data_IF_108878829130
#
_entry.id   IF_108878829130
#
_cell.length_a   1.000
_cell.length_b   1.000
_cell.length_c   1.000
_cell.angle_alpha   90.00
_cell.angle_beta   90.00
_cell.angle_gamma   90.00
#
_symmetry.space_group_name_H-M   'P 1'
#
loop_
_entity.id
_entity.type
_entity.pdbx_description
1 polymer ?
#
# COMPACT_ATOMS: atom_id res chain seq x y z
N UNK A 1 -12.32 -23.14 10.08
CA UNK A 1 -12.42 -23.28 9.03
C UNK A 1 -11.34 -22.24 7.81
N UNK A 2 -10.36 -22.64 8.37
CA UNK A 2 -9.31 -21.17 7.72
C UNK A 2 -8.62 -21.99 5.96
N UNK A 3 -9.63 -22.98 5.74
CA UNK A 3 -8.85 -23.61 4.66
C UNK A 3 -10.04 -23.19 3.51
N UNK A 4 -10.81 -22.48 3.34
CA UNK A 4 -11.58 -21.13 2.53
C UNK A 4 -10.85 -19.77 2.65
N UNK A 5 -10.14 -19.16 4.06
CA UNK A 5 -9.57 -18.14 3.64
C UNK A 5 -8.69 -18.22 2.61
N UNK A 6 -9.20 -17.01 1.43
CA UNK A 6 -8.53 -16.33 0.15
C UNK A 6 -7.21 -16.57 0.83
N UNK A 7 -6.69 -17.69 -0.32
CA UNK A 7 -5.18 -17.58 -0.12
C UNK A 7 -4.61 -16.44 -0.83
N UNK A 8 -4.34 -15.19 0.33
CA UNK A 8 -4.11 -13.34 0.09
C UNK A 8 -2.66 -13.30 -0.30
N UNK A 9 -1.68 -14.22 0.69
CA UNK A 9 -0.86 -13.55 0.54
C UNK A 9 0.60 -13.28 -0.50
N UNK A 10 0.08 -15.02 -1.35
CA UNK A 10 0.92 -15.09 -2.39
C UNK A 10 0.15 -15.15 -3.77
N UNK A 11 -1.09 -14.39 -4.03
CA UNK A 11 -2.24 -14.35 -5.08
C UNK A 11 -0.96 -13.46 -6.48
N UNK A 12 -0.28 -13.09 -5.98
CA UNK A 12 1.02 -12.04 -6.57
C UNK A 12 1.64 -12.84 -7.87
N UNK A 13 2.09 -13.91 -7.47
CA UNK A 13 3.25 -14.83 -8.02
C UNK A 13 2.32 -16.23 -8.77
N UNK A 14 0.79 -16.47 -8.47
CA UNK A 14 -0.12 -17.31 -9.32
C UNK A 14 -0.25 -17.22 -10.82
N UNK A 15 -0.16 -15.63 -11.16
CA UNK A 15 -0.90 -15.56 -12.37
C UNK A 15 0.01 -16.44 -13.43
N UNK A 16 -0.79 -16.60 -14.22
CA UNK A 16 -0.11 -17.40 -15.27
C UNK A 16 0.17 -16.07 -17.43
N UNK A 17 0.35 -16.04 -18.00
CA UNK A 17 0.63 -15.66 -19.08
C UNK A 17 1.02 -16.46 -20.46
N UNK A 18 -0.37 -16.97 -21.19
CA UNK A 18 -0.07 -17.97 -22.25
C UNK A 18 0.54 -19.57 -21.20
N UNK A 19 0.30 -19.73 -20.47
CA UNK A 19 0.87 -20.63 -19.52
C UNK A 19 1.95 -20.95 -19.21
N UNK A 20 2.74 -19.76 -18.78
CA UNK A 20 3.56 -19.49 -18.31
C UNK A 20 3.83 -18.97 -16.94
N UNK A 21 4.53 -19.10 -15.73
CA UNK A 21 4.11 -17.84 -14.89
C UNK A 21 4.13 -16.20 -15.19
N UNK A 22 4.04 -15.68 -14.21
CA UNK A 22 4.06 -13.86 -15.21
C UNK A 22 5.14 -13.27 -14.61
N UNK A 23 5.99 -13.89 -13.17
CA UNK A 23 7.20 -13.39 -13.30
C UNK A 23 8.27 -14.12 -13.66
N UNK A 24 7.72 -15.03 -14.95
CA UNK A 24 8.71 -15.92 -15.60
C UNK A 24 9.06 -15.33 -16.72
N UNK A 25 8.10 -14.04 -16.92
CA UNK A 25 7.84 -14.10 -18.69
C UNK A 25 8.84 -12.34 -18.75
N UNK A 26 9.85 -12.56 -19.69
CA UNK A 26 11.03 -11.45 -19.72
C UNK A 26 10.09 -9.96 -20.33
N UNK A 27 8.81 -10.21 -21.01
CA UNK A 27 8.36 -9.27 -21.61
C UNK A 27 7.23 -8.76 -20.38
N UNK A 28 6.89 -9.41 -20.02
CA UNK A 28 6.07 -8.59 -18.51
C UNK A 28 7.03 -8.33 -17.58
N UNK A 29 8.37 -8.70 -17.15
CA UNK A 29 9.52 -8.32 -15.90
C UNK A 29 9.79 -7.04 -17.44
N UNK A 30 10.12 -6.74 -18.17
CA UNK A 30 10.96 -5.44 -19.15
C UNK A 30 9.56 -4.63 -18.88
N UNK A 31 8.57 -4.94 -18.68
CA UNK A 31 7.20 -3.62 -18.64
C UNK A 31 6.89 -3.30 -17.17
N UNK A 32 6.98 -3.90 -16.48
CA UNK A 32 6.83 -4.12 -14.90
C UNK A 32 8.12 -3.17 -14.46
N UNK A 33 9.34 -3.11 -15.33
CA UNK A 33 10.82 -2.65 -14.67
C UNK A 33 10.46 -0.93 -15.45
N UNK A 34 9.56 -0.86 -16.30
CA UNK A 34 9.44 0.66 -16.23
C UNK A 34 8.76 1.41 -14.98
N UNK A 35 8.16 0.70 -14.57
CA UNK A 35 7.66 1.64 -13.12
C UNK A 35 7.89 1.86 -11.76
N UNK A 36 9.53 0.69 -11.78
CA UNK A 36 9.80 0.54 -10.89
C UNK A 36 11.27 2.16 -10.84
N UNK A 37 10.57 2.89 -10.47
CA UNK A 37 11.03 4.17 -10.41
C UNK A 37 12.71 4.17 -9.91
N UNK A 38 12.55 3.11 -8.72
CA UNK A 38 14.07 3.26 -7.57
C UNK A 38 15.05 1.83 -7.99
N UNK A 39 14.42 1.28 -9.21
CA UNK A 39 14.96 -0.36 -9.45
C UNK A 39 15.15 -1.05 -8.00
N UNK A 40 13.77 -0.82 -7.22
CA UNK A 40 13.40 -2.36 -6.04
C UNK A 40 14.05 -3.22 -6.17
N UNK A 41 13.84 -4.17 -7.48
CA UNK A 41 14.28 -5.10 -7.63
C UNK A 41 15.95 -6.19 -7.46
N UNK A 42 16.76 -4.43 -7.21
CA UNK A 42 17.85 -4.74 -6.95
C UNK A 42 18.07 -5.68 -5.38
N UNK A 43 19.18 -6.73 -5.54
CA UNK A 43 19.40 -6.97 -4.38
C UNK A 43 19.64 -6.86 -2.96
N UNK A 44 20.95 -5.42 -3.33
CA UNK A 44 21.29 -4.24 -2.59
C UNK A 44 19.57 -3.19 -1.53
N UNK A 45 18.56 -2.84 -2.92
CA UNK A 45 17.91 -2.00 -2.57
C UNK A 45 16.70 -3.02 -1.54
N UNK A 46 16.32 -4.20 -2.19
CA UNK A 46 15.32 -5.09 -1.22
C UNK A 46 15.80 -5.74 0.48
N UNK A 47 17.35 -5.77 0.62
CA UNK A 47 17.59 -5.18 1.77
C UNK A 47 17.54 -4.54 2.72
N UNK A 48 17.02 -3.18 2.09
CA UNK A 48 16.66 -2.19 2.88
C UNK A 48 15.17 -2.43 3.30
N UNK A 49 14.60 -3.02 3.89
CA UNK A 49 13.43 -3.95 4.13
C UNK A 49 13.48 -5.67 4.61
N UNK A 50 14.27 -5.30 5.76
CA UNK A 50 14.88 -6.96 6.58
C UNK A 50 15.17 -6.12 8.11
N UNK A 51 15.13 -7.60 8.99
CA UNK A 51 15.20 -7.56 10.45
C UNK A 51 17.10 -8.20 10.47
N UNK A 52 17.44 -7.17 11.47
CA UNK A 52 19.28 -7.30 11.81
C UNK A 52 19.55 -7.28 12.82
N UNK A 53 20.59 -7.66 13.46
CA UNK A 53 20.92 -7.54 14.78
C UNK A 53 21.35 -6.18 14.86
N UNK A 54 21.00 -5.10 16.44
CA UNK A 54 22.05 -3.86 16.67
C UNK A 54 23.11 -3.75 17.62
N UNK A 55 23.86 -3.06 17.76
CA UNK A 55 24.95 -3.19 18.61
C UNK A 55 24.45 -3.58 19.95
N UNK A 56 23.58 -3.15 20.79
CA UNK A 56 23.02 -3.12 21.91
C UNK A 56 22.01 -4.94 21.70
N UNK A 57 22.12 -6.12 20.88
CA UNK A 57 21.66 -7.07 20.75
C UNK A 57 20.68 -7.30 20.76
N UNK A 58 19.73 -6.52 20.21
CA UNK A 58 18.36 -5.95 19.86
C UNK A 58 18.08 -6.29 18.77
N UNK A 59 17.18 -6.41 18.09
CA UNK A 59 16.98 -6.37 16.32
C UNK A 59 15.74 -5.32 15.73
N UNK A 60 16.55 -5.18 14.73
CA UNK A 60 15.53 -4.20 14.65
C UNK A 60 15.21 -4.23 12.76
N UNK A 61 14.16 -3.52 12.76
CA UNK A 61 13.49 -4.16 11.45
C UNK A 61 13.57 -2.58 10.71
N UNK A 62 14.43 -2.99 9.43
CA UNK A 62 14.59 -1.74 8.82
C UNK A 62 13.53 -1.84 7.49
N UNK A 63 12.88 -0.66 6.94
CA UNK A 63 12.13 -0.66 6.15
C UNK A 63 12.62 0.20 4.65
N UNK A 64 12.87 0.13 3.81
CA UNK A 64 13.04 0.47 2.53
C UNK A 64 11.83 1.12 1.59
N UNK A 65 10.83 0.55 1.96
CA UNK A 65 9.40 0.99 1.67
C UNK A 65 9.38 0.64 -0.11
N UNK A 66 8.93 1.34 -1.10
CA UNK A 66 9.40 1.46 -2.56
C UNK A 66 10.58 2.54 -2.81
N UNK A 67 11.17 3.08 -1.80
CA UNK A 67 12.80 4.07 -2.14
C UNK A 67 13.73 3.33 -0.96
N UNK A 68 14.52 2.71 -1.79
CA UNK A 68 15.63 2.17 -0.22
C UNK A 68 16.64 3.22 -0.27
N UNK A 69 17.19 4.52 -1.29
CA UNK A 69 17.74 5.60 -0.36
C UNK A 69 17.70 6.28 0.88
N UNK A 70 16.68 6.51 1.45
CA UNK A 70 17.14 7.48 2.64
C UNK A 70 17.18 5.99 3.58
N UNK A 71 16.80 4.68 3.77
CA UNK A 71 16.95 3.45 4.65
C UNK A 71 18.83 3.20 4.27
N UNK A 72 19.24 3.11 3.35
CA UNK A 72 20.72 3.25 2.85
C UNK A 72 21.21 4.37 3.42
N UNK A 73 20.89 5.30 3.06
CA UNK A 73 21.86 6.75 3.57
C UNK A 73 22.01 7.15 4.83
N UNK A 74 20.93 6.40 5.67
CA UNK A 74 20.76 5.98 7.36
C UNK A 74 21.73 5.31 7.88
N UNK A 75 21.77 4.07 7.40
CA UNK A 75 22.99 2.61 8.02
C UNK A 75 24.38 3.05 6.94
N UNK A 76 24.50 4.19 6.32
CA UNK A 76 25.79 3.95 5.45
C UNK A 76 26.10 3.21 4.08
N UNK A 77 25.00 2.60 3.46
CA UNK A 77 25.61 1.44 2.72
C UNK A 77 25.03 2.74 1.71
N UNK A 78 25.73 2.05 0.54
CA UNK A 78 26.30 2.40 -0.29
C UNK A 78 25.71 1.38 -1.80
N UNK A 79 25.00 2.52 -3.28
CA UNK A 79 25.18 1.62 -3.86
C UNK A 79 25.89 1.03 -5.12
N UNK A 80 25.39 -0.77 -4.80
CA UNK A 80 26.84 -1.66 -5.63
C UNK A 80 25.54 -2.85 -5.77
N UNK A 81 26.58 -3.30 -7.18
CA UNK A 81 25.72 -4.27 -7.99
C UNK A 81 26.31 -5.98 -7.09
N UNK A 82 25.36 -6.68 -6.44
CA UNK A 82 26.07 -7.41 -4.95
C UNK A 82 24.89 -8.79 -5.21
N UNK A 83 24.78 -9.78 -4.75
CA UNK A 83 24.12 -11.11 -4.54
C UNK A 83 23.62 -10.38 -3.37
N UNK A 84 22.17 -11.12 -3.07
CA UNK A 84 21.41 -11.57 -1.75
C UNK A 84 22.13 -11.33 -0.70
N UNK A 85 23.11 -12.51 -0.89
CA UNK A 85 23.79 -12.85 0.39
C UNK A 85 24.91 -12.06 0.72
N UNK A 86 25.57 -10.90 -0.02
CA UNK A 86 26.23 -10.18 0.34
C UNK A 86 25.53 -8.98 1.04
N UNK A 87 24.37 -8.44 -0.10
CA UNK A 87 23.78 -7.82 0.79
C UNK A 87 23.29 -7.64 2.44
N UNK A 88 22.60 -8.83 2.74
CA UNK A 88 22.51 -9.44 3.92
C UNK A 88 23.71 -8.82 4.84
N UNK A 89 24.91 -9.83 4.33
CA UNK A 89 26.30 -9.22 5.21
C UNK A 89 26.18 -7.68 5.13
N UNK A 90 26.44 -7.08 4.11
CA UNK A 90 26.50 -5.61 4.11
C UNK A 90 25.48 -4.83 4.89
N UNK A 91 24.75 -5.59 4.84
CA UNK A 91 22.97 -4.51 6.03
C UNK A 91 23.65 -5.12 7.77
N UNK A 92 24.07 -6.55 7.67
CA UNK A 92 24.50 -7.30 9.09
C UNK A 92 25.33 -6.33 9.40
N UNK A 93 26.22 -6.04 8.75
CA UNK A 93 27.72 -5.33 9.11
C UNK A 93 27.19 -3.80 8.96
N UNK A 94 26.49 -3.24 8.68
CA UNK A 94 26.34 -1.81 8.95
C UNK A 94 25.40 -1.79 10.40
N UNK A 95 24.03 -2.20 10.06
CA UNK A 95 22.93 -2.31 11.16
C UNK A 95 23.78 -2.64 12.97
N UNK A 96 24.97 -3.43 12.82
CA UNK A 96 25.74 -3.60 13.84
C UNK A 96 26.32 -2.51 14.71
N UNK A 97 26.61 -1.51 13.59
CA UNK A 97 27.30 -0.19 14.64
C UNK A 97 26.36 0.41 14.96
N UNK A 98 25.10 0.52 15.27
CA UNK A 98 24.30 1.40 15.99
C UNK A 98 22.97 0.66 17.29
N UNK A 99 22.74 1.35 17.95
CA UNK A 99 21.93 0.87 19.14
C UNK A 99 20.32 1.14 18.10
N UNK A 100 20.02 0.12 18.75
CA UNK A 100 18.07 0.31 18.18
C UNK A 100 17.87 1.66 18.54
N UNK A 101 17.74 2.25 19.77
CA UNK A 101 17.52 3.60 20.47
C UNK A 101 17.46 4.87 18.88
N UNK A 102 19.04 4.79 18.15
CA UNK A 102 19.22 5.68 17.71
C UNK A 102 18.74 5.24 16.44
N UNK A 103 18.28 3.77 15.74
CA UNK A 103 17.60 3.91 14.63
C UNK A 103 16.24 4.13 14.62
N UNK A 104 15.83 3.80 15.92
CA UNK A 104 14.14 4.23 15.70
C UNK A 104 14.00 5.84 15.34
N UNK A 105 14.55 6.92 16.51
CA UNK A 105 14.60 8.27 16.41
C UNK A 105 15.18 8.49 14.76
N UNK A 106 16.28 7.76 14.69
CA UNK A 106 16.61 8.49 12.96
C UNK A 106 15.85 7.92 12.06
N UNK A 107 15.16 6.49 12.27
CA UNK A 107 14.25 6.16 10.65
C UNK A 107 12.67 7.03 11.06
N UNK A 108 12.39 7.06 12.14
CA UNK A 108 11.27 7.57 12.20
C UNK A 108 10.77 9.40 12.70
N UNK A 109 11.92 9.70 13.62
CA UNK A 109 11.76 11.31 13.62
C UNK A 109 12.76 12.14 12.74
N UNK A 110 13.69 11.96 12.08
CA UNK A 110 14.69 12.59 11.86
C UNK A 110 14.42 12.39 9.90
N UNK A 111 13.93 11.14 9.67
CA UNK A 111 14.13 11.17 8.30
C UNK A 111 12.45 10.49 7.82
N UNK A 112 11.44 10.75 8.35
CA UNK A 112 10.31 9.85 8.46
C UNK A 112 10.13 8.62 7.64
N UNK A 113 11.12 7.29 7.65
CA UNK A 113 11.21 6.51 6.91
C UNK A 113 10.60 5.36 8.34
N UNK A 114 9.59 4.14 7.32
CA UNK A 114 9.06 3.62 8.71
C UNK A 114 10.82 2.27 8.69
N UNK A 115 10.78 2.07 10.45
CA UNK A 115 11.38 1.34 11.12
C UNK A 115 11.22 0.94 12.48
N UNK A 116 11.16 -0.15 12.94
CA UNK A 116 10.71 -0.22 14.14
C UNK A 116 11.95 -1.74 14.71
N UNK A 117 11.88 -1.24 16.32
CA UNK A 117 12.94 -2.57 16.88
C UNK A 117 11.66 -3.41 17.14
N UNK A 118 12.22 -4.27 16.84
CA UNK A 118 11.55 -5.73 17.60
C UNK A 118 11.55 -6.03 18.70
N UNK A 119 10.20 -5.94 18.60
CA UNK A 119 10.21 -6.57 20.12
C UNK A 119 9.22 -7.54 20.54
N UNK A 120 9.20 -8.24 21.54
CA UNK A 120 8.58 -9.84 22.16
C UNK A 120 7.54 -9.44 22.75
N UNK A 121 6.40 -10.43 22.24
CA UNK A 121 4.97 -10.12 22.69
C UNK A 121 5.01 -8.87 24.28
N UNK A 122 5.36 -9.53 25.31
CA UNK A 122 5.67 -9.19 26.23
C UNK A 122 6.34 -7.60 26.51
N UNK A 123 7.24 -7.40 26.00
CA UNK A 123 7.60 -6.18 25.96
C UNK A 123 6.80 -5.37 25.02
N UNK A 124 5.45 -6.03 24.23
CA UNK A 124 4.99 -5.15 23.58
C UNK A 124 3.93 -4.73 24.30
N UNK A 125 3.32 -5.37 24.90
CA UNK A 125 2.07 -5.29 25.49
C UNK A 125 2.20 -4.29 27.04
N UNK A 126 3.50 -4.46 27.44
CA UNK A 126 4.17 -2.98 28.19
C UNK A 126 4.43 -1.92 27.67
N UNK A 127 4.74 -2.02 26.63
CA UNK A 127 4.90 -0.30 25.81
C UNK A 127 3.67 0.18 26.06
N UNK A 128 3.88 1.61 25.68
CA UNK A 128 2.68 2.71 25.74
C UNK A 128 1.32 2.18 24.30
N UNK A 129 2.36 2.13 23.31
CA UNK A 129 1.20 1.49 22.24
C UNK A 129 0.69 0.27 22.07
N UNK A 130 1.35 -0.92 23.14
CA UNK A 130 0.72 -2.10 23.34
C UNK A 130 -0.43 -2.08 24.36
N UNK A 131 -0.25 -0.94 26.14
CA UNK A 131 -1.26 -0.41 26.88
C UNK A 131 -2.55 0.45 26.02
N UNK A 132 -2.20 1.21 25.76
CA UNK A 132 -3.53 1.54 24.46
C UNK A 132 -4.35 0.70 23.22
N UNK A 133 -3.47 -0.14 22.79
CA UNK A 133 -4.31 -1.24 21.73
C UNK A 133 -5.08 -1.89 22.80
N UNK A 134 -4.42 -2.49 23.41
CA UNK A 134 -5.13 -3.22 24.66
C UNK A 134 -6.56 -3.04 25.49
N UNK A 135 -6.54 -1.60 25.11
CA UNK A 135 -7.89 -0.99 25.49
C UNK A 135 -8.76 -0.56 24.44
N UNK A 136 -8.18 -0.81 23.07
CA UNK A 136 -9.10 -0.77 21.76
C UNK A 136 -10.05 -1.47 21.82
N UNK A 137 -11.43 -1.29 21.34
CA UNK A 137 -12.13 -2.04 20.77
C UNK A 137 -11.52 -2.50 19.46
N UNK A 138 -12.82 -3.14 19.06
CA UNK A 138 -11.87 -4.24 17.57
C UNK A 138 -12.72 -3.60 16.60
N UNK A 139 -13.77 -2.45 16.82
CA UNK A 139 -14.46 -1.83 16.04
C UNK A 139 -15.44 -0.82 16.90
N UNK A 140 -15.36 0.17 16.47
CA UNK A 140 -16.14 1.22 16.80
C UNK A 140 -16.92 2.12 16.27
N UNK A 141 -18.05 2.14 15.92
CA UNK A 141 -19.42 2.77 15.16
C UNK A 141 -19.89 4.06 15.71
N UNK A 142 -19.90 5.35 14.84
CA UNK A 142 -20.14 6.41 15.03
C UNK A 142 -21.25 6.56 14.06
N UNK A 143 -22.33 7.34 14.23
CA UNK A 143 -23.28 7.47 12.96
C UNK A 143 -23.22 8.86 12.87
N UNK A 144 -23.37 9.15 11.89
CA UNK A 144 -23.18 10.52 10.56
C UNK A 144 -24.78 10.43 9.40
N UNK A 145 -25.68 11.74 9.80
CA UNK A 145 -26.62 11.29 8.92
C UNK A 145 -25.95 11.63 7.33
N UNK A 146 -26.58 10.70 7.02
CA UNK A 146 -26.12 10.59 5.21
C UNK A 146 -27.23 10.07 4.48
N UNK A 147 -27.48 10.62 3.04
CA UNK A 147 -28.32 10.53 2.46
C UNK A 147 -28.36 8.62 2.30
N UNK A 148 -29.76 8.19 1.92
CA UNK A 148 -29.84 6.74 1.51
C UNK A 148 -29.09 6.69 0.18
N UNK A 149 -28.95 5.81 -0.07
CA UNK A 149 -28.67 5.61 -1.45
C UNK A 149 -29.42 3.86 -2.18
N UNK A 150 -30.05 3.86 -3.07
CA UNK A 150 -30.73 2.84 -3.49
C UNK A 150 -29.64 2.09 -4.43
N UNK A 151 -29.38 0.91 -4.38
CA UNK A 151 -28.45 -0.13 -4.63
C UNK A 151 -28.60 -0.08 -6.27
N UNK A 152 -27.80 -0.75 -7.63
CA UNK A 152 -28.65 -0.27 -8.73
C UNK A 152 -28.94 -1.27 -9.00
N UNK A 153 -30.30 -1.22 -10.19
CA UNK A 153 -30.89 -2.38 -10.30
C UNK A 153 -29.72 -3.45 -11.44
N UNK A 154 -29.60 -4.57 -10.82
CA UNK A 154 -28.75 -5.37 -11.49
C UNK A 154 -29.16 -5.89 -12.98
N UNK A 155 -28.81 -5.46 -14.38
CA UNK A 155 -29.04 -5.67 -15.81
C UNK A 155 -29.13 -7.64 -15.80
N UNK A 156 -28.45 -7.94 -15.12
CA UNK A 156 -27.82 -9.43 -15.74
C UNK A 156 -27.92 -10.74 -14.53
N UNK A 157 -28.22 -11.88 -14.95
CA UNK A 157 -28.86 -13.08 -14.28
C UNK A 157 -27.04 -13.80 -13.72
N UNK A 158 -26.47 -12.90 -13.84
CA UNK A 158 -25.00 -13.22 -13.60
C UNK A 158 -24.49 -12.79 -12.52
N UNK A 159 -23.66 -13.91 -11.71
CA UNK A 159 -23.36 -13.72 -10.08
C UNK A 159 -22.25 -12.71 -10.17
N UNK A 160 -22.48 -11.53 -10.20
CA UNK A 160 -22.11 -10.24 -10.10
C UNK A 160 -22.78 -9.22 -9.47
N UNK A 161 -22.50 -9.36 -7.64
CA UNK A 161 -23.63 -8.20 -7.01
C UNK A 161 -22.90 -7.06 -7.05
N UNK A 162 -22.11 -6.24 -7.61
CA UNK A 162 -22.08 -4.96 -7.85
C UNK A 162 -21.87 -4.40 -8.79
N UNK A 163 -22.77 -5.33 -9.61
CA UNK A 163 -22.74 -4.62 -11.17
C UNK A 163 -23.66 -2.98 -10.95
N UNK A 164 -22.73 -2.18 -11.98
CA UNK A 164 -23.97 -1.10 -11.31
C UNK A 164 -22.53 -0.06 -10.84
N UNK A 165 -22.14 -0.65 -9.89
CA UNK A 165 -21.19 0.41 -8.87
C UNK A 165 -20.32 1.11 -9.42
N UNK A 166 -19.59 1.80 -8.72
CA UNK A 166 -18.35 2.38 -9.54
C UNK A 166 -17.59 2.90 -8.41
N UNK A 167 -16.44 2.28 -8.10
CA UNK A 167 -15.42 2.46 -7.17
C UNK A 167 -13.91 3.36 -8.19
N UNK A 168 -13.89 4.62 -7.00
CA UNK A 168 -12.61 5.28 -7.31
C UNK A 168 -11.84 4.11 -5.82
N UNK A 169 -10.29 3.75 -7.13
CA UNK A 169 -9.73 3.47 -6.02
C UNK A 169 -8.31 4.46 -6.31
N UNK A 170 -8.10 4.88 -4.43
CA UNK A 170 -7.35 5.89 -4.81
C UNK A 170 -5.95 5.13 -3.45
N UNK A 171 -4.84 4.23 -4.32
CA UNK A 171 -4.23 3.38 -3.52
C UNK A 171 -3.26 2.74 -4.28
N UNK A 172 -2.00 2.55 -3.41
CA UNK A 172 -0.52 1.75 -3.98
C UNK A 172 -0.40 0.52 -2.58
N UNK A 173 0.53 -0.33 -3.57
CA UNK A 173 0.79 -1.47 -2.58
C UNK A 173 -0.51 -2.61 -3.09
N UNK A 174 -0.72 -2.73 -1.79
CA UNK A 174 -1.05 -4.29 -1.63
C UNK A 174 -2.74 -4.46 -0.95
N UNK A 175 -2.56 -3.82 0.28
CA UNK A 175 -4.19 -3.81 0.98
C UNK A 175 -5.42 -3.29 0.50
N UNK A 176 -4.87 -2.04 0.25
CA UNK A 176 -6.67 -1.25 -0.89
C UNK A 176 -6.46 -1.75 -1.99
N UNK A 177 -5.57 -1.68 -3.04
CA UNK A 177 -5.52 -2.85 -3.81
C UNK A 177 -6.36 -3.79 -4.38
N UNK A 178 -6.25 -4.85 -3.17
CA UNK A 178 -6.94 -5.80 -2.74
C UNK A 178 -8.32 -5.69 -2.70
N UNK A 179 -9.03 -4.94 -1.38
CA UNK A 179 -9.88 -4.19 -1.86
C UNK A 179 -10.91 -3.94 -3.19
N UNK A 180 -9.80 -2.81 -3.77
CA UNK A 180 -10.52 -2.65 -4.91
C UNK A 180 -10.56 -3.79 -6.32
N UNK A 181 -9.76 -4.76 -6.27
CA UNK A 181 -9.73 -5.84 -7.18
C UNK A 181 -10.28 -6.80 -6.73
N UNK A 182 -11.17 -7.36 -5.66
CA UNK A 182 -12.52 -8.20 -4.78
C UNK A 182 -13.42 -7.43 -5.53
N UNK A 183 -13.88 -6.12 -5.20
CA UNK A 183 -14.89 -5.40 -6.10
C UNK A 183 -14.99 -5.62 -7.30
N UNK A 184 -14.38 -5.05 -7.94
CA UNK A 184 -13.86 -5.90 -9.53
C UNK A 184 -14.52 -6.92 -9.90
N UNK A 185 -13.79 -8.18 -9.15
CA UNK A 185 -14.46 -9.13 -9.32
C UNK A 185 -15.47 -9.42 -9.25
N UNK A 186 -16.23 -8.82 -8.21
CA UNK A 186 -17.55 -8.89 -8.08
C UNK A 186 -18.65 -8.19 -8.73
N UNK A 187 -18.02 -7.52 -9.82
CA UNK A 187 -18.56 -6.83 -10.95
C UNK A 187 -19.07 -5.51 -10.87
N UNK A 188 -17.85 -4.99 -10.13
CA UNK A 188 -18.28 -3.12 -9.57
C UNK A 188 -16.67 -2.54 -10.83
N UNK A 189 -17.50 -1.47 -11.17
CA UNK A 189 -16.64 -1.02 -12.63
C UNK A 189 -15.51 0.16 -11.69
N UNK A 190 -14.07 -0.65 -11.01
CA UNK A 190 -13.09 0.47 -10.82
C UNK A 190 -12.20 1.25 -11.51
N UNK A 191 -11.78 1.96 -11.04
CA UNK A 191 -11.09 3.02 -11.58
C UNK A 191 -9.79 3.19 -10.80
N UNK A 192 -8.59 3.01 -10.75
CA UNK A 192 -7.66 2.95 -10.09
C UNK A 192 -7.06 4.45 -10.50
N UNK A 193 -6.83 5.62 -9.60
CA UNK A 193 -6.33 6.89 -9.94
C UNK A 193 -4.73 6.94 -8.95
N UNK A 194 -3.53 6.37 -10.39
CA UNK A 194 -2.14 6.40 -10.12
C UNK A 194 -1.74 7.70 -10.34
N UNK A 195 -0.38 8.14 -10.66
CA UNK A 195 0.85 8.87 -10.95
C UNK A 195 1.90 8.33 -11.33
N UNK A 196 2.57 8.26 -12.53
CA UNK A 196 3.21 7.48 -12.73
C UNK A 196 4.50 8.32 -12.23
N UNK A 197 4.22 9.47 -11.29
CA UNK A 197 5.53 9.91 -10.72
C UNK A 197 5.62 9.45 -9.70
N UNK A 198 4.91 8.87 -8.92
CA UNK A 198 4.76 7.89 -7.74
C UNK A 198 5.80 6.57 -7.78
N UNK A 199 6.29 6.12 -6.73
CA UNK A 199 6.34 4.85 -6.75
C UNK A 199 5.65 4.13 -6.48
N UNK A 200 5.74 2.82 -7.26
CA UNK A 200 5.09 1.45 -6.07
C UNK A 200 5.10 0.12 -6.47
N UNK A 201 4.72 -1.07 -5.89
CA UNK A 201 5.27 -2.33 -5.94
C UNK A 201 4.61 -2.87 -7.19
N UNK A 202 5.70 -2.66 -8.43
CA UNK A 202 5.00 -3.34 -9.46
C UNK A 202 5.11 -4.58 -9.83
N UNK A 203 5.60 -5.16 -9.31
CA UNK A 203 5.31 -6.80 -9.61
C UNK A 203 3.73 -7.31 -8.36
N UNK A 204 3.07 -5.98 -7.98
CA UNK A 204 1.61 -6.53 -7.82
C UNK A 204 0.73 -6.20 -8.71
N UNK A 205 0.97 -5.51 -9.77
CA UNK A 205 -0.08 -5.34 -10.42
C UNK A 205 -0.44 -5.63 -11.60
N UNK A 206 0.22 -6.78 -11.60
CA UNK A 206 -0.65 -7.69 -12.85
C UNK A 206 -1.30 -8.46 -12.01
N UNK A 207 -1.18 -9.08 -10.56
CA UNK A 207 -2.78 -9.32 -9.86
C UNK A 207 -3.34 -8.82 -9.53
N UNK A 208 -3.05 -7.45 -8.85
CA UNK A 208 -3.84 -6.28 -7.94
C UNK A 208 -4.44 -5.15 -9.15
N UNK A 209 -4.22 -5.43 -10.20
CA UNK A 209 -4.83 -4.55 -11.72
C UNK A 209 -5.87 -5.28 -12.44
N UNK A 210 -6.01 -6.30 -12.14
CA UNK A 210 -7.37 -7.28 -12.33
C UNK A 210 -8.50 -6.58 -12.57
N UNK A 211 -9.64 -6.80 -13.49
CA UNK A 211 -10.67 -6.32 -13.70
C UNK A 211 -10.43 -4.83 -13.15
N UNK A 212 -9.54 -3.89 -13.02
CA UNK A 212 -10.08 -2.43 -13.50
C UNK A 212 -9.27 -1.46 -14.31
N UNK A 213 -9.48 -0.41 -14.30
CA UNK A 213 -9.36 0.32 -15.75
C UNK A 213 -8.42 1.32 -15.06
N UNK A 214 -7.06 1.87 -15.20
CA UNK A 214 -6.45 3.07 -14.88
C UNK A 214 -6.66 4.34 -15.22
N UNK A 215 -6.13 5.32 -14.45
CA UNK A 215 -5.65 6.83 -14.85
C UNK A 215 -4.32 7.28 -14.26
N UNK A 216 -3.84 8.16 -15.19
CA UNK A 216 -2.49 8.70 -14.75
C UNK A 216 -3.12 10.43 -14.47
N UNK A 217 -3.33 10.89 -13.25
CA UNK A 217 -3.76 11.37 -12.18
C UNK A 217 -2.80 12.47 -11.22
N UNK A 218 -2.10 13.80 -11.89
CA UNK A 218 -1.40 14.34 -11.26
C UNK A 218 -2.58 15.35 -10.25
N UNK A 219 -2.85 15.00 -8.65
CA UNK A 219 -3.56 15.50 -7.97
C UNK A 219 -3.18 16.81 -7.01
N UNK A 220 -1.73 16.92 -7.54
CA UNK A 220 -1.12 18.47 -7.19
C UNK A 220 -1.48 19.49 -8.36
N UNK A 221 -1.94 19.35 -9.35
CA UNK A 221 -2.33 20.29 -10.15
C UNK A 221 -3.71 20.24 -10.05
N UNK A 222 -3.78 21.49 -10.77
CA UNK A 222 -5.87 21.83 -10.36
C UNK A 222 -6.28 21.26 -11.15
N UNK A 223 -5.70 20.99 -12.44
CA UNK A 223 -6.28 19.84 -13.41
C UNK A 223 -6.94 18.56 -13.11
N UNK A 224 -5.45 18.28 -12.30
CA UNK A 224 -5.62 16.55 -11.95
C UNK A 224 -6.86 16.82 -10.54
N UNK A 225 -6.69 17.80 -10.11
CA UNK A 225 -8.02 17.96 -8.87
C UNK A 225 -9.15 18.16 -9.60
N UNK A 226 -9.83 19.01 -10.48
CA UNK A 226 -10.97 19.34 -11.10
C UNK A 226 -10.96 18.21 -11.97
N UNK A 227 -10.53 16.58 -12.33
CA UNK A 227 -10.95 15.68 -12.92
C UNK A 227 -11.09 14.55 -11.82
N UNK A 228 -9.77 14.77 -10.45
CA UNK A 228 -10.45 13.93 -9.54
C UNK A 228 -11.95 14.21 -9.03
N UNK A 229 -11.90 15.51 -8.82
CA UNK A 229 -13.54 15.89 -8.20
C UNK A 229 -14.81 15.74 -9.41
N UNK A 230 -14.64 15.20 -10.66
CA UNK A 230 -15.50 14.74 -11.20
C UNK A 230 -15.77 13.00 -10.92
N UNK A 231 -14.69 12.47 -11.08
CA UNK A 231 -14.42 11.08 -10.86
C UNK A 231 -15.31 10.78 -9.76
N UNK A 232 -15.45 11.67 -8.26
CA UNK A 232 -15.58 11.27 -7.22
C UNK A 232 -17.23 11.45 -6.81
N UNK A 233 -17.77 12.73 -8.00
CA UNK A 233 -18.85 13.39 -8.19
C UNK A 233 -20.01 12.53 -8.61
N UNK A 234 -19.27 10.97 -9.71
CA UNK A 234 -20.07 9.78 -10.27
C UNK A 234 -19.55 8.75 -9.56
N UNK A 235 -18.63 8.51 -8.40
CA UNK A 235 -18.77 6.97 -7.84
C UNK A 235 -19.64 6.73 -6.43
N UNK A 236 -19.78 5.49 -6.15
CA UNK A 236 -20.58 5.10 -4.82
C UNK A 236 -19.47 4.91 -3.74
N UNK A 237 -18.24 4.55 -4.14
CA UNK A 237 -17.08 4.52 -3.37
C UNK A 237 -15.79 4.85 -4.17
N UNK A 238 -15.20 5.89 -2.93
CA UNK A 238 -13.87 5.84 -2.95
C UNK A 238 -13.19 5.59 -2.05
N UNK A 239 -11.66 4.50 -1.98
CA UNK A 239 -11.15 4.15 -1.32
C UNK A 239 -9.58 4.54 -1.19
N UNK A 240 -9.29 5.01 0.08
CA UNK A 240 -8.06 5.58 0.34
C UNK A 240 -7.33 5.31 0.94
N UNK A 241 -6.09 4.71 0.37
CA UNK A 241 -4.77 4.05 0.73
C UNK A 241 -3.81 4.43 1.02
N UNK A 242 -3.65 5.97 1.12
CA UNK A 242 -2.35 7.16 1.25
C UNK A 242 -2.43 6.96 3.12
N UNK A 243 -1.70 7.69 3.44
CA UNK A 243 -1.16 7.85 5.47
C UNK A 243 -2.49 8.87 5.21
N UNK A 244 -2.60 9.03 6.53
CA UNK A 244 -3.79 9.75 7.33
C UNK A 244 -2.88 10.98 6.56
N UNK A 245 -4.42 11.81 6.34
CA UNK A 245 -4.15 13.41 5.86
C UNK A 245 -3.86 13.40 4.56
N UNK A 246 -3.03 12.38 3.75
CA UNK A 246 -2.76 13.05 1.85
C UNK A 246 -3.78 13.27 1.63
N UNK A 247 -5.04 12.90 1.56
CA UNK A 247 -5.56 13.01 0.70
C UNK A 247 -6.72 14.52 0.81
N UNK A 248 -6.75 14.55 2.68
CA UNK A 248 -7.27 15.84 3.09
C UNK A 248 -6.27 17.27 2.03
N UNK A 249 -5.01 17.24 2.23
CA UNK A 249 -3.98 18.13 2.04
C UNK A 249 -4.25 18.04 0.86
N UNK A 250 -4.85 17.56 -0.28
CA UNK A 250 -4.67 17.70 -1.87
C UNK A 250 -6.01 18.23 -1.82
N UNK A 251 -7.13 18.67 -0.72
CA UNK A 251 -8.10 19.41 -0.79
C UNK A 251 -9.85 18.65 -0.25
N UNK A 252 -9.12 17.21 -0.16
CA UNK A 252 -10.41 16.49 -0.11
C UNK A 252 -10.59 15.53 1.09
N UNK A 253 -10.83 16.46 2.04
CA UNK A 253 -11.28 16.18 3.04
C UNK A 253 -12.72 15.17 3.28
N UNK A 254 -13.00 14.16 4.41
CA UNK A 254 -14.55 14.01 4.30
C UNK A 254 -15.10 14.60 4.08
N UNK A 255 -15.45 15.81 4.99
CA UNK A 255 -16.20 16.90 4.57
C UNK A 255 -16.36 17.84 3.18
N UNK A 256 -15.04 17.61 2.80
CA UNK A 256 -15.65 18.29 1.13
C UNK A 256 -15.63 17.31 0.49
N UNK A 257 -15.38 15.87 0.39
CA UNK A 257 -15.83 14.85 -0.37
C UNK A 257 -17.57 14.51 0.00
N UNK A 258 -17.77 15.18 0.73
CA UNK A 258 -19.51 15.13 0.78
C UNK A 258 -20.15 15.74 0.22
N UNK A 259 -19.65 17.34 0.15
CA UNK A 259 -19.75 18.20 -0.48
C UNK A 259 -20.05 18.07 -2.05
N UNK A 260 -18.97 17.23 -2.50
CA UNK A 260 -18.93 16.83 -4.02
C UNK A 260 -20.35 15.70 -4.26
N UNK A 261 -20.37 14.67 -3.06
CA UNK A 261 -21.23 13.86 -3.49
C UNK A 261 -21.66 13.23 -1.74
N UNK A 262 -22.71 13.31 -1.49
CA UNK A 262 -23.53 13.38 -0.36
C UNK A 262 -24.09 11.97 -0.27
N UNK A 263 -23.56 11.14 -0.99
CA UNK A 263 -24.13 9.62 -1.16
C UNK A 263 -22.69 8.77 -0.82
N UNK A 264 -21.58 9.33 -0.97
CA UNK A 264 -20.32 8.43 -1.50
C UNK A 264 -20.23 7.86 0.24
N UNK A 265 -19.41 6.16 -0.20
CA UNK A 265 -19.03 5.38 0.67
C UNK A 265 -17.27 6.11 0.62
N UNK A 266 -16.92 6.37 1.81
CA UNK A 266 -15.55 6.71 1.78
C UNK A 266 -15.11 5.99 2.67
N UNK A 267 -13.83 4.83 2.47
CA UNK A 267 -13.32 3.85 3.16
C UNK A 267 -11.87 4.63 2.93
N UNK A 268 -11.34 4.25 4.33
CA UNK A 268 -10.06 4.71 4.68
C UNK A 268 -9.09 2.85 5.30
N UNK A 269 -8.43 2.98 4.16
CA UNK A 269 -7.37 1.77 4.22
C UNK A 269 -5.85 2.35 5.20
N UNK A 270 -5.50 2.06 6.15
CA UNK A 270 -4.23 2.97 6.50
C UNK A 270 -3.37 1.76 7.60
N UNK A 271 -2.13 2.09 7.82
CA UNK A 271 -1.42 0.82 9.25
C UNK A 271 -1.21 2.70 9.99
#
# INVERSE_FOLDING_TARGET
DTDLATLFLESIILPTINGKPAMQNDTVLAELKKGDLYDMAKPIHQQATNVYQTKDGKWYHLHGSMNASATMGMVGVEEQDVTREEAIKIFSDKVAQYDAAYLEKTANEDLGQAGVTCLTPEEFLASEHGKIMANEPLWTMKPVPAPCSTWPVQKSDKLKPLEGIRVIDFSRVIAAPVISKILAVLGAQVIKVSNKNLPDVTATWIDLSTGKKDTNIDLKSDEGKNVFRRLVAGADVLIDGYRPGVLAKLGFNSASLRTINQKLVYVRENC
#
